data_IF_649090838045
#
_entry.id   IF_649090838045
#
_cell.length_a   1.000
_cell.length_b   1.000
_cell.length_c   1.000
_cell.angle_alpha   90.00
_cell.angle_beta   90.00
_cell.angle_gamma   90.00
#
_symmetry.space_group_name_H-M   'P 1'
#
loop_
_entity.id
_entity.type
_entity.pdbx_description
1 polymer ?
#
# COMPACT_ATOMS: atom_id res chain seq x y z
N UNK A 1 -1.07 -4.31 12.27
CA UNK A 1 0.24 -5.48 11.57
C UNK A 1 1.24 -5.93 12.94
N UNK A 2 1.09 -5.03 13.99
CA UNK A 2 1.45 -5.80 15.20
C UNK A 2 1.85 -7.21 15.64
N UNK A 3 0.59 -7.85 15.49
CA UNK A 3 0.44 -9.26 15.88
C UNK A 3 1.34 -10.11 14.81
N UNK A 4 1.10 -10.11 13.77
CA UNK A 4 2.05 -11.05 12.18
C UNK A 4 3.90 -10.19 12.95
N UNK A 5 4.64 -9.23 12.90
CA UNK A 5 6.01 -9.13 13.42
C UNK A 5 5.94 -9.78 14.81
N UNK A 6 5.46 -10.03 15.58
CA UNK A 6 5.23 -10.58 17.01
C UNK A 6 5.10 -12.19 16.72
N UNK A 7 4.47 -12.48 15.96
CA UNK A 7 3.92 -14.05 15.82
C UNK A 7 5.92 -14.14 14.93
N UNK A 8 5.81 -13.62 13.94
CA UNK A 8 7.24 -14.24 13.33
C UNK A 8 8.33 -14.22 13.79
N UNK A 9 8.28 -12.93 15.05
CA UNK A 9 9.91 -12.87 16.03
C UNK A 9 9.55 -14.28 16.52
N UNK A 10 8.43 -14.72 17.09
CA UNK A 10 8.51 -15.66 18.33
C UNK A 10 8.72 -17.17 17.56
N UNK A 11 8.19 -17.13 16.37
CA UNK A 11 8.47 -18.37 15.34
C UNK A 11 10.29 -18.68 15.03
N UNK A 12 10.68 -17.37 14.40
CA UNK A 12 12.16 -16.95 14.33
C UNK A 12 12.77 -17.66 15.68
N UNK A 13 12.44 -17.05 17.05
CA UNK A 13 13.35 -17.63 18.03
C UNK A 13 12.72 -19.14 18.86
N UNK A 14 11.61 -19.57 17.79
CA UNK A 14 11.71 -20.85 18.06
C UNK A 14 12.64 -21.81 17.21
N UNK A 15 12.19 -21.34 15.95
CA UNK A 15 12.90 -22.25 14.65
C UNK A 15 14.44 -22.46 14.84
N UNK A 16 15.03 -21.19 15.27
CA UNK A 16 16.32 -21.26 15.26
C UNK A 16 17.50 -21.57 15.80
N UNK A 17 16.63 -21.74 17.61
CA UNK A 17 17.11 -22.33 18.15
C UNK A 17 16.39 -24.51 18.23
N UNK A 18 15.30 -24.28 17.56
CA UNK A 18 14.83 -25.73 17.63
C UNK A 18 16.45 -26.36 16.51
N UNK A 19 16.42 -25.40 15.60
CA UNK A 19 17.64 -25.93 14.45
C UNK A 19 19.02 -26.25 14.68
N UNK A 20 19.34 -25.35 15.98
CA UNK A 20 20.87 -25.08 16.34
C UNK A 20 21.33 -26.48 17.66
N UNK A 21 19.64 -26.97 18.42
CA UNK A 21 19.99 -27.99 19.31
C UNK A 21 19.35 -29.12 18.85
N UNK A 22 18.90 -29.16 17.93
CA UNK A 22 18.60 -30.25 17.38
C UNK A 22 19.67 -31.47 16.73
N UNK A 23 20.34 -31.26 16.29
CA UNK A 23 21.88 -32.07 16.35
C UNK A 23 22.57 -32.87 17.72
N UNK A 24 22.11 -31.96 18.92
CA UNK A 24 22.64 -31.82 19.60
C UNK A 24 21.57 -32.81 20.95
N UNK A 25 20.20 -33.00 20.78
CA UNK A 25 19.57 -33.32 21.49
C UNK A 25 18.74 -34.57 20.66
N UNK A 26 18.62 -34.70 19.76
CA UNK A 26 18.02 -35.68 19.02
C UNK A 26 18.80 -37.01 18.01
N UNK A 27 20.28 -36.41 18.31
CA UNK A 27 21.38 -37.10 17.23
C UNK A 27 20.92 -37.26 16.35
N UNK A 28 20.33 -36.71 15.40
CA UNK A 28 19.67 -36.84 13.97
C UNK A 28 20.80 -36.03 12.92
N UNK A 29 21.55 -36.80 12.16
CA UNK A 29 22.40 -36.91 10.91
C UNK A 29 22.02 -35.31 9.94
N UNK A 30 22.51 -34.36 10.39
CA UNK A 30 23.22 -33.68 9.34
C UNK A 30 23.20 -33.86 8.06
N UNK A 31 22.04 -33.63 6.90
CA UNK A 31 22.56 -33.94 5.16
C UNK A 31 20.84 -34.50 4.92
N UNK A 32 19.88 -34.95 5.87
CA UNK A 32 18.60 -35.20 5.42
C UNK A 32 17.89 -34.33 4.64
N UNK A 33 16.97 -34.80 3.58
CA UNK A 33 16.31 -33.85 2.87
C UNK A 33 15.63 -32.63 3.68
N UNK A 34 15.06 -33.30 4.77
CA UNK A 34 13.94 -33.10 5.70
C UNK A 34 14.83 -31.06 6.54
N UNK A 35 16.14 -31.43 6.72
CA UNK A 35 17.36 -31.00 7.28
C UNK A 35 17.31 -29.50 6.78
N UNK A 36 17.36 -29.65 5.17
CA UNK A 36 17.78 -28.65 4.20
C UNK A 36 16.51 -27.98 3.66
N UNK A 37 15.23 -28.28 3.75
CA UNK A 37 14.16 -27.79 4.39
C UNK A 37 13.93 -26.83 5.17
N UNK A 38 13.75 -27.35 6.64
CA UNK A 38 14.27 -26.75 7.66
C UNK A 38 14.74 -25.02 7.60
N UNK A 39 16.24 -25.63 6.98
CA UNK A 39 17.32 -24.27 6.79
C UNK A 39 16.46 -23.14 6.20
N UNK A 40 15.61 -23.26 4.84
CA UNK A 40 15.43 -22.60 3.70
C UNK A 40 13.89 -22.13 4.14
N UNK A 41 12.93 -22.92 5.29
CA UNK A 41 11.95 -22.26 5.89
C UNK A 41 12.47 -21.27 7.22
N UNK A 42 13.26 -21.47 7.86
CA UNK A 42 13.71 -20.49 8.91
C UNK A 42 14.28 -19.44 7.98
N UNK A 43 15.47 -20.27 6.74
CA UNK A 43 16.01 -18.66 6.24
C UNK A 43 14.79 -17.69 5.49
N UNK A 44 14.13 -18.34 4.94
CA UNK A 44 12.88 -17.38 4.32
C UNK A 44 11.52 -16.80 5.30
N UNK A 45 11.66 -17.17 6.62
CA UNK A 45 10.82 -16.95 7.92
C UNK A 45 12.02 -15.40 8.21
N UNK A 46 12.61 -15.60 8.47
CA UNK A 46 13.76 -14.36 8.85
C UNK A 46 13.50 -13.36 7.87
N UNK A 47 13.93 -13.74 6.63
CA UNK A 47 13.38 -12.72 5.48
C UNK A 47 12.41 -12.03 5.35
N UNK A 48 10.81 -13.04 5.43
CA UNK A 48 9.84 -12.20 5.63
C UNK A 48 9.25 -11.60 6.30
N UNK A 49 10.26 -11.72 7.87
CA UNK A 49 10.21 -10.71 8.79
C UNK A 49 10.81 -9.35 8.67
N UNK A 50 12.12 -9.19 8.14
CA UNK A 50 12.38 -8.29 7.39
C UNK A 50 12.35 -7.17 6.70
N UNK A 51 11.50 -8.35 5.61
CA UNK A 51 11.08 -7.28 4.73
C UNK A 51 9.05 -7.01 5.02
N UNK A 52 8.71 -7.38 6.11
CA UNK A 52 7.43 -6.55 6.52
C UNK A 52 7.47 -5.60 7.53
N UNK A 53 8.74 -5.82 8.07
CA UNK A 53 9.87 -4.47 8.63
C UNK A 53 9.91 -3.28 8.27
N UNK A 54 10.72 -3.42 7.36
CA UNK A 54 10.78 -2.46 6.35
C UNK A 54 9.61 -1.93 5.02
N UNK A 55 8.47 -2.96 4.96
CA UNK A 55 7.23 -2.69 4.36
C UNK A 55 6.42 -1.82 5.34
N UNK A 56 6.51 -1.65 6.35
CA UNK A 56 5.76 -0.58 7.23
C UNK A 56 6.22 0.48 7.21
N UNK A 57 7.51 0.91 6.77
CA UNK A 57 8.14 2.51 6.44
C UNK A 57 7.96 2.93 5.24
N UNK A 58 7.79 2.00 4.39
CA UNK A 58 8.13 2.37 2.87
C UNK A 58 6.54 2.68 2.19
N UNK A 59 5.36 2.94 3.14
CA UNK A 59 3.92 2.87 2.12
C UNK A 59 3.96 4.72 2.23
N UNK A 60 3.93 5.55 1.20
CA UNK A 60 4.06 6.99 1.83
C UNK A 60 2.90 7.22 0.03
N UNK A 61 2.63 8.56 0.37
CA UNK A 61 1.91 9.40 -0.69
C UNK A 61 2.67 10.88 -0.48
N UNK A 62 2.77 11.21 -2.01
CA UNK A 62 3.59 12.62 -2.22
C UNK A 62 2.42 13.09 -3.47
N UNK A 63 2.54 14.22 -3.36
CA UNK A 63 2.21 15.49 -4.12
C UNK A 63 2.88 15.21 -4.87
N UNK A 64 2.89 15.84 -6.31
CA UNK A 64 3.80 16.37 -7.11
C UNK A 64 3.63 17.41 -8.36
N UNK A 65 4.34 17.97 -9.09
CA UNK A 65 3.48 19.13 -9.98
C UNK A 65 2.62 18.53 -10.93
N UNK A 66 2.73 17.59 -11.51
CA UNK A 66 1.74 17.18 -12.23
C UNK A 66 1.17 15.46 -12.29
N UNK A 67 1.51 15.03 -11.12
CA UNK A 67 1.10 13.75 -10.23
C UNK A 67 0.75 13.43 -9.02
N UNK A 68 0.14 12.45 -8.31
CA UNK A 68 0.61 11.91 -7.25
C UNK A 68 0.98 11.00 -7.25
N UNK A 69 2.08 11.11 -6.53
CA UNK A 69 2.74 9.44 -5.98
C UNK A 69 2.45 8.66 -5.03
N UNK A 70 1.55 7.39 -5.03
CA UNK A 70 1.52 6.33 -4.59
C UNK A 70 2.56 5.05 -3.95
N UNK A 71 3.38 5.43 -3.51
CA UNK A 71 4.23 4.23 -2.96
C UNK A 71 3.77 3.50 -1.88
N UNK A 72 3.61 2.15 -2.05
CA UNK A 72 3.83 0.99 -1.73
C UNK A 72 5.05 -0.07 -1.67
N UNK A 73 5.07 -0.78 -0.84
CA UNK A 73 6.47 -1.56 -0.86
C UNK A 73 6.54 -2.77 -1.90
N UNK A 74 5.92 -2.58 -2.68
CA UNK A 74 6.09 -3.87 -3.76
C UNK A 74 4.99 -3.10 -5.22
N UNK A 75 4.52 -1.76 -4.93
CA UNK A 75 4.02 -1.01 -5.85
C UNK A 75 3.76 0.02 -5.96
N UNK A 76 4.85 1.26 -7.08
CA UNK A 76 4.87 2.50 -6.77
C UNK A 76 3.98 2.86 -8.12
N UNK A 77 2.90 3.53 -7.93
CA UNK A 77 1.90 4.22 -8.91
C UNK A 77 2.14 5.88 -9.13
N UNK A 78 1.59 6.39 -10.00
CA UNK A 78 2.18 7.48 -10.30
C UNK A 78 0.34 7.99 -10.97
N UNK A 79 -0.14 9.16 -10.47
CA UNK A 79 -1.47 8.93 -10.83
C UNK A 79 -1.60 10.74 -11.35
N UNK A 80 -1.61 10.98 -12.94
CA UNK A 80 -1.64 12.10 -13.42
C UNK A 80 -2.99 13.14 -12.59
N UNK A 81 -2.89 14.12 -12.45
CA UNK A 81 -4.02 15.34 -12.19
C UNK A 81 -4.72 15.22 -13.25
N UNK A 82 -4.64 15.02 -14.23
CA UNK A 82 -5.91 14.93 -15.25
C UNK A 82 -6.97 13.90 -15.10
N UNK A 83 -6.36 12.55 -14.28
CA UNK A 83 -6.95 11.27 -15.02
C UNK A 83 -8.16 11.18 -12.91
N UNK A 84 -7.74 12.47 -12.44
CA UNK A 84 -8.29 12.44 -11.03
C UNK A 84 -9.48 13.28 -11.31
N UNK A 85 -10.68 12.64 -10.41
CA UNK A 85 -12.21 13.28 -10.40
C UNK A 85 -11.87 14.00 -9.75
N UNK A 86 -11.97 13.66 -7.60
CA UNK A 86 -11.62 14.47 -7.04
C UNK A 86 -10.78 13.75 -4.94
N UNK A 87 -10.31 14.89 -4.76
CA UNK A 87 -9.72 13.99 -3.64
C UNK A 87 -10.57 14.98 -2.35
N UNK A 88 -10.67 14.04 -1.46
CA UNK A 88 -11.69 14.70 -0.64
C UNK A 88 -11.69 13.87 1.36
N UNK A 89 -11.72 14.39 1.98
CA UNK A 89 -11.35 13.60 3.60
C UNK A 89 -12.88 13.41 3.70
N UNK A 90 -13.02 12.05 4.43
CA UNK A 90 -14.14 11.44 4.76
C UNK A 90 -13.69 10.48 6.00
N UNK A 91 -14.59 10.02 7.15
CA UNK A 91 -14.28 9.35 7.76
C UNK A 91 -14.51 7.43 7.57
N UNK A 92 -13.19 6.95 8.20
CA UNK A 92 -13.69 5.81 7.71
C UNK A 92 -14.72 4.69 7.88
N UNK A 93 -15.80 5.26 9.04
CA UNK A 93 -16.93 4.62 9.04
C UNK A 93 -17.91 5.60 8.06
N UNK A 94 -17.95 6.05 7.60
CA UNK A 94 -19.07 6.78 5.89
C UNK A 94 -18.59 5.76 5.28
N UNK A 95 -17.57 4.87 5.22
CA UNK A 95 -17.47 4.21 3.83
C UNK A 95 -17.59 2.84 4.03
N UNK A 96 -17.47 2.58 5.65
CA UNK A 96 -17.54 0.73 5.68
C UNK A 96 -18.30 1.13 7.06
N UNK A 97 -19.62 0.02 7.09
CA UNK A 97 -20.63 -0.14 8.24
C UNK A 97 -20.14 -1.20 8.82
N UNK A 98 -19.36 -1.26 10.00
CA UNK A 98 -18.88 -2.10 11.42
C UNK A 98 -19.94 -3.49 11.44
N UNK A 99 -21.37 -3.16 11.34
CA UNK A 99 -22.22 -4.58 11.58
C UNK A 99 -22.09 -5.34 10.27
N UNK A 100 -21.76 -4.34 9.07
CA UNK A 100 -21.53 -5.11 8.00
C UNK A 100 -20.86 -6.00 7.58
N UNK A 101 -19.59 -5.75 8.23
CA UNK A 101 -17.89 -6.37 7.72
C UNK A 101 -18.04 -7.98 8.65
N UNK A 102 -17.26 -8.64 7.70
CA UNK A 102 -16.58 -9.77 8.57
C UNK A 102 -16.13 -9.93 9.67
N UNK A 103 -16.12 -10.59 10.51
CA UNK A 103 -15.51 -10.59 11.61
C UNK A 103 -13.84 -10.53 11.78
N UNK A 104 -13.15 -10.75 10.75
CA UNK A 104 -11.91 -10.84 10.44
C UNK A 104 -11.59 -9.17 9.37
N UNK A 105 -13.04 -9.00 8.48
CA UNK A 105 -12.42 -7.36 8.25
C UNK A 105 -12.64 -6.38 9.08
N UNK A 106 -13.71 -6.36 10.23
CA UNK A 106 -14.34 -5.58 11.44
C UNK A 106 -13.25 -5.90 11.90
N UNK A 107 -12.55 -6.50 12.76
CA UNK A 107 -11.06 -6.99 13.74
C UNK A 107 -9.70 -6.05 13.19
N UNK A 108 -9.94 -6.22 11.86
CA UNK A 108 -8.93 -5.08 10.72
C UNK A 108 -9.03 -3.55 11.01
N UNK A 109 -10.23 -3.36 10.66
CA UNK A 109 -10.51 -2.30 10.10
C UNK A 109 -10.74 -1.23 11.50
N UNK A 110 -11.28 -2.17 12.69
CA UNK A 110 -11.33 -1.65 14.25
C UNK A 110 -10.85 -0.39 14.79
N UNK A 111 -9.12 -1.10 14.53
CA UNK A 111 -8.36 0.53 15.23
C UNK A 111 -8.13 1.69 14.48
N UNK A 112 -8.82 1.81 13.50
CA UNK A 112 -8.91 2.91 12.50
C UNK A 112 -10.45 3.54 11.93
N UNK A 113 -11.61 3.04 12.45
CA UNK A 113 -12.56 3.59 12.74
C UNK A 113 -12.63 5.14 13.52
N UNK A 114 -12.93 6.09 13.60
CA UNK A 114 -12.52 7.57 13.60
C UNK A 114 -11.73 8.16 13.33
N UNK A 115 -10.81 7.53 13.03
CA UNK A 115 -9.74 8.63 11.62
C UNK A 115 -10.38 8.73 10.03
N UNK A 116 -9.85 10.26 9.71
CA UNK A 116 -9.94 10.63 8.56
C UNK A 116 -9.25 9.84 7.77
N UNK A 117 -9.72 9.55 6.16
CA UNK A 117 -8.79 8.87 5.38
C UNK A 117 -8.99 10.13 4.03
N UNK A 118 -8.16 9.51 3.13
CA UNK A 118 -8.34 10.33 1.97
C UNK A 118 -8.52 9.91 0.96
N UNK A 119 -9.32 9.76 0.19
CA UNK A 119 -10.10 9.64 -1.02
C UNK A 119 -10.00 9.97 -2.33
N UNK A 120 -8.99 9.71 -3.32
CA UNK A 120 -8.98 10.14 -4.63
C UNK A 120 -9.56 8.97 -5.37
N UNK A 121 -10.67 10.04 -6.15
CA UNK A 121 -11.44 9.58 -7.08
C UNK A 121 -10.50 9.65 -8.69
N UNK A 122 -10.68 8.22 -9.47
CA UNK A 122 -10.19 8.43 -10.81
C UNK A 122 -10.95 8.01 -11.69
N UNK A 123 -10.49 8.69 -12.89
CA UNK A 123 -11.50 7.90 -14.01
C UNK A 123 -11.15 6.83 -14.47
N UNK A 124 -9.81 6.16 -14.24
CA UNK A 124 -9.65 5.08 -14.67
C UNK A 124 -8.06 4.82 -13.44
N UNK A 125 -8.09 3.28 -13.46
CA UNK A 125 -7.01 2.88 -12.55
C UNK A 125 -5.58 3.03 -13.69
N UNK A 126 -4.08 3.15 -12.79
CA UNK A 126 -3.31 3.47 -13.60
C UNK A 126 -2.68 2.33 -14.67
N UNK A 127 -2.48 1.29 -13.53
CA UNK A 127 -2.97 -0.25 -13.71
C UNK A 127 -4.47 -1.15 -13.89
N UNK A 128 -3.85 -2.49 -14.80
CA UNK A 128 -4.90 -3.72 -14.71
C UNK A 128 -5.65 -3.87 -13.29
N UNK A 129 -6.63 -4.03 -13.24
CA UNK A 129 -6.93 -4.15 -11.65
C UNK A 129 -6.76 -5.41 -11.25
N UNK A 130 -6.09 -6.61 -11.78
CA UNK A 130 -5.67 -7.60 -11.39
C UNK A 130 -3.72 -7.28 -10.54
N UNK A 131 -3.66 -6.46 -11.54
CA UNK A 131 -1.97 -6.28 -10.71
C UNK A 131 -2.08 -5.80 -9.70
N UNK A 132 -2.86 -4.90 -9.74
CA UNK A 132 -3.16 -3.72 -8.50
C UNK A 132 -3.89 -4.39 -6.96
N UNK A 133 -4.65 -5.62 -7.14
CA UNK A 133 -5.45 -6.36 -6.15
C UNK A 133 -3.85 -7.34 -5.86
N UNK A 134 -3.12 -7.85 -6.51
CA UNK A 134 -1.63 -8.15 -6.37
C UNK A 134 -1.06 -8.02 -5.02
N UNK A 135 -1.10 -6.50 -5.65
CA UNK A 135 0.19 -5.70 -4.70
C UNK A 135 -0.68 -4.77 -3.74
N UNK A 136 -1.85 -4.57 -3.84
CA UNK A 136 -2.30 -3.71 -3.03
C UNK A 136 -3.66 -4.32 -2.18
N UNK A 137 -3.92 -4.30 -0.84
CA UNK A 137 -4.49 -4.54 -0.22
C UNK A 137 -6.20 -4.12 -0.51
N UNK A 138 -7.04 -5.07 0.06
CA UNK A 138 -8.68 -4.48 -0.93
C UNK A 138 -9.25 -3.61 -0.32
N UNK A 139 -8.40 -2.92 1.18
CA UNK A 139 -9.32 -1.96 1.71
C UNK A 139 -8.66 -0.29 1.38
N UNK A 140 -7.45 -0.28 0.17
CA UNK A 140 -7.08 0.31 -0.53
C UNK A 140 -7.81 0.95 -1.86
N UNK A 141 -9.12 0.34 -1.79
CA UNK A 141 -9.47 0.61 -3.35
C UNK A 141 -10.94 1.06 -2.60
N UNK A 142 -11.83 1.92 -2.80
CA UNK A 142 -12.98 3.01 -2.62
C UNK A 142 -13.85 1.64 -3.23
N UNK A 143 -15.20 1.21 -2.47
CA UNK A 143 -15.54 0.46 -2.59
C UNK A 143 -17.19 1.12 -3.87
N UNK A 144 -17.66 1.94 -3.55
CA UNK A 144 -18.69 3.07 -4.08
C UNK A 144 -18.46 3.39 -5.28
N UNK A 145 -16.86 3.78 -6.06
CA UNK A 145 -16.35 4.40 -7.11
C UNK A 145 -14.94 4.30 -7.71
N UNK A 146 -14.92 4.21 -8.63
CA UNK A 146 -13.11 3.97 -8.99
C UNK A 146 -12.28 4.94 -8.29
N UNK A 147 -11.53 4.68 -7.25
CA UNK A 147 -10.46 5.42 -6.78
C UNK A 147 -9.75 4.70 -5.49
N UNK A 148 -9.00 5.15 -5.02
CA UNK A 148 -8.08 5.12 -4.04
C UNK A 148 -8.67 5.66 -2.46
N UNK A 149 -8.22 4.50 -1.91
CA UNK A 149 -7.92 5.22 -0.17
C UNK A 149 -7.20 4.91 0.74
N UNK A 150 -6.73 5.98 1.55
CA UNK A 150 -5.08 5.96 2.10
C UNK A 150 -5.57 6.61 2.94
N UNK A 151 -5.27 6.14 4.23
CA UNK A 151 -4.70 6.19 5.13
C UNK A 151 -3.66 7.36 5.47
N UNK A 152 -3.79 8.67 5.74
CA UNK A 152 -2.43 8.85 6.28
C UNK A 152 -2.79 10.11 7.41
N UNK A 153 -1.51 9.73 8.21
CA UNK A 153 -1.26 10.15 9.14
C UNK A 153 -1.65 11.95 9.55
N UNK A 154 -1.03 12.61 8.31
CA UNK A 154 -1.63 14.04 8.34
C UNK A 154 -1.93 14.95 6.77
N UNK A 155 -3.03 14.36 6.93
CA UNK A 155 -4.65 14.43 6.26
C UNK A 155 -4.94 15.80 5.29
N UNK A 156 -4.38 16.86 6.26
CA UNK A 156 -4.27 17.92 6.14
C UNK A 156 -3.15 18.88 5.59
N UNK A 157 -2.50 18.39 5.72
CA UNK A 157 -1.04 19.10 5.21
C UNK A 157 -1.10 18.29 3.64
N UNK A 158 -1.14 17.13 3.39
CA UNK A 158 -1.51 16.45 2.30
C UNK A 158 -2.74 17.08 1.40
N UNK A 159 -3.89 17.15 1.87
CA UNK A 159 -4.85 18.19 1.29
C UNK A 159 -4.53 19.57 0.58
N UNK A 160 -3.90 20.27 1.71
CA UNK A 160 -2.98 21.61 0.95
C UNK A 160 -1.82 21.86 0.30
N UNK A 161 -1.09 20.68 0.46
CA UNK A 161 -0.28 20.18 -0.38
C UNK A 161 -0.42 19.75 -1.78
N UNK A 162 -2.03 19.08 -2.09
CA UNK A 162 -2.79 18.90 -2.98
C UNK A 162 -3.22 20.24 -3.91
N UNK A 163 -3.87 20.78 -2.90
CA UNK A 163 -4.81 21.97 -3.57
C UNK A 163 -3.62 22.90 -4.25
N UNK A 164 -2.40 23.19 -3.61
CA UNK A 164 -1.53 24.18 -4.14
C UNK A 164 -1.16 23.58 -5.29
N UNK A 165 -0.93 22.34 -5.68
CA UNK A 165 -0.55 21.95 -6.69
C UNK A 165 -1.03 21.96 -7.46
N UNK A 166 -2.46 21.28 -7.92
CA UNK A 166 -3.55 21.77 -8.97
C UNK A 166 -3.86 22.43 -9.35
N UNK A 167 -4.02 23.84 -8.33
CA UNK A 167 -4.07 25.43 -9.36
C UNK A 167 -3.10 25.64 -9.62
N UNK A 168 -1.48 25.24 -9.36
CA UNK A 168 -0.02 25.23 -9.69
C UNK A 168 -0.55 24.61 -11.18
N UNK A 169 -0.80 23.58 -11.16
CA UNK A 169 -1.06 22.65 -12.55
C UNK A 169 -1.61 23.32 -13.70
N UNK A 170 -2.75 23.70 -12.81
CA UNK A 170 -4.55 24.54 -13.95
C UNK A 170 -3.89 25.66 -14.02
N UNK A 171 -3.20 26.43 -13.62
CA UNK A 171 -2.35 27.82 -14.05
C UNK A 171 -1.37 27.75 -15.12
N UNK A 172 -0.53 26.62 -15.40
CA UNK A 172 0.75 26.05 -16.18
C UNK A 172 -0.20 25.72 -17.36
N UNK A 173 -1.60 25.40 -17.43
CA UNK A 173 -2.16 24.75 -18.33
C UNK A 173 -2.93 25.70 -19.28
N UNK A 174 -3.17 27.13 -18.58
CA UNK A 174 -3.89 27.78 -19.27
C UNK A 174 -2.79 28.91 -19.46
N UNK A 175 -1.43 29.17 -19.37
CA UNK A 175 -0.95 29.94 -19.55
C UNK A 175 -0.04 29.19 -21.05
N UNK A 176 -0.36 28.06 -21.29
CA UNK A 176 0.38 27.49 -22.90
C UNK A 176 -0.45 26.42 -23.46
N UNK A 177 -1.56 27.10 -24.01
CA UNK A 177 -2.60 26.69 -24.89
C UNK A 177 -2.22 25.93 -26.08
N UNK A 178 -1.09 26.53 -26.59
CA UNK A 178 -0.06 26.50 -28.10
C UNK A 178 0.66 25.15 -28.20
N UNK A 179 1.05 24.60 -27.00
CA UNK A 179 1.82 23.31 -26.80
C UNK A 179 0.56 21.80 -27.30
N UNK A 180 -0.87 22.44 -26.99
CA UNK A 180 -1.96 21.18 -27.10
C UNK A 180 -1.87 21.39 -29.00
N UNK A 181 -2.31 22.42 -29.60
CA UNK A 181 -2.43 22.50 -31.08
C UNK A 181 -1.23 21.80 -31.54
N UNK A 182 -0.02 22.06 -31.35
CA UNK A 182 1.22 21.74 -32.51
C UNK A 182 0.92 19.86 -32.28
N UNK A 183 0.55 19.30 -30.95
CA UNK A 183 1.01 18.22 -31.05
C UNK A 183 -0.68 17.22 -31.98
N UNK A 184 -1.18 18.01 -32.30
CA UNK A 184 -3.13 17.76 -33.12
C UNK A 184 -2.67 18.25 -34.44
N UNK A 185 -1.96 19.35 -35.32
CA UNK A 185 -1.13 19.25 -36.32
C UNK A 185 -0.29 18.68 -37.31
N UNK A 186 0.73 17.73 -36.35
CA UNK A 186 1.38 16.69 -37.10
C UNK A 186 1.06 15.64 -37.09
N UNK A 187 -0.25 15.10 -36.83
CA UNK A 187 -1.50 14.17 -37.05
C UNK A 187 -2.60 14.62 -38.47
N UNK A 188 -2.56 15.47 -38.70
CA UNK A 188 -3.77 15.93 -39.52
C UNK A 188 -3.21 15.93 -41.38
#
# INVERSE_FOLDING_TARGET
MDRVWRSMLLLSIVLVPAWYFAPSLLGVQQGSLGDRAMMWAAALSVLGMIFTFFARRMAYVQVKSDHVLIATPLLRMKISFRRMKSLRPMELGQMYDPRRLSWADRRFLLPYFGRTILTIGVREYPHSMGVMKLFLPKYMFNPKEKGFVLLVSDWMRLSTEFDSMIDSFRGRMRENPRRQESARGLYG
#
